data_IF_041740828391
#
_entry.id   IF_041740828391
#
_cell.length_a   1.000
_cell.length_b   1.000
_cell.length_c   1.000
_cell.angle_alpha   90.00
_cell.angle_beta   90.00
_cell.angle_gamma   90.00
#
_symmetry.space_group_name_H-M   'P 1'
#
loop_
_entity.id
_entity.type
_entity.pdbx_description
1 polymer ?
#
# COMPACT_ATOMS: atom_id res chain seq x y z
N UNK A 1 -18.29 16.91 -58.27
CA UNK A 1 -17.39 18.19 -56.91
C UNK A 1 -18.16 17.70 -55.65
N UNK A 2 -17.52 16.79 -54.83
CA UNK A 2 -17.97 16.85 -53.60
C UNK A 2 -16.93 16.83 -52.78
N UNK A 3 -16.90 17.98 -51.88
CA UNK A 3 -16.47 18.65 -50.58
C UNK A 3 -16.60 17.95 -49.58
N UNK A 4 -15.36 17.27 -49.14
CA UNK A 4 -15.27 16.34 -47.99
C UNK A 4 -15.05 17.73 -46.68
N UNK A 5 -16.13 18.38 -46.05
CA UNK A 5 -15.28 18.76 -44.77
C UNK A 5 -14.54 18.17 -43.92
N UNK A 6 -13.46 18.35 -43.78
CA UNK A 6 -12.71 17.96 -42.49
C UNK A 6 -13.31 18.41 -41.55
N UNK A 7 -13.70 17.42 -40.46
CA UNK A 7 -13.99 17.88 -38.88
C UNK A 7 -12.75 18.46 -38.41
N UNK A 8 -12.10 19.58 -38.49
CA UNK A 8 -10.56 20.00 -37.36
C UNK A 8 -11.20 19.59 -35.89
N UNK A 9 -11.12 18.50 -35.28
CA UNK A 9 -11.15 18.78 -33.96
C UNK A 9 -10.33 20.02 -33.28
N UNK A 10 -10.80 20.70 -32.76
CA UNK A 10 -10.40 21.50 -31.61
C UNK A 10 -9.46 20.90 -30.89
N UNK A 11 -8.35 20.86 -30.16
CA UNK A 11 -7.64 20.38 -29.23
C UNK A 11 -8.46 21.18 -28.06
N UNK A 12 -9.47 19.97 -26.55
CA UNK A 12 -9.53 20.32 -25.67
C UNK A 12 -8.63 20.98 -24.97
N UNK A 13 -8.60 22.29 -24.67
CA UNK A 13 -8.06 22.67 -24.06
C UNK A 13 -8.13 22.34 -22.34
N UNK A 14 -7.09 21.39 -21.98
CA UNK A 14 -7.71 21.40 -20.77
C UNK A 14 -7.63 22.49 -19.98
N UNK A 15 -8.76 22.46 -19.13
CA UNK A 15 -8.73 23.46 -18.26
C UNK A 15 -7.38 23.83 -17.02
N UNK A 16 -7.19 25.02 -17.21
CA UNK A 16 -5.40 25.46 -16.13
C UNK A 16 -6.79 25.41 -14.81
N UNK A 17 -6.62 24.19 -14.17
CA UNK A 17 -6.47 23.65 -12.85
C UNK A 17 -5.69 24.14 -12.09
N UNK A 18 -5.97 25.62 -11.55
CA UNK A 18 -5.20 26.20 -10.60
C UNK A 18 -5.22 25.50 -9.33
N UNK A 19 -5.01 25.43 -8.49
CA UNK A 19 -4.59 24.46 -7.16
C UNK A 19 -5.15 25.53 -6.28
N UNK A 20 -6.33 25.12 -5.69
CA UNK A 20 -7.32 26.19 -4.47
C UNK A 20 -6.53 26.63 -3.53
N UNK A 21 -5.53 24.80 -3.13
CA UNK A 21 -5.24 25.41 -1.94
C UNK A 21 -3.94 24.16 -1.85
N UNK A 22 -2.80 24.70 -1.04
CA UNK A 22 -1.66 23.78 -1.43
C UNK A 22 -0.67 23.81 0.02
N UNK A 23 0.06 23.05 0.84
CA UNK A 23 0.57 22.93 1.60
C UNK A 23 1.82 21.82 1.65
N UNK A 24 1.90 21.34 3.25
CA UNK A 24 3.15 20.28 3.81
C UNK A 24 2.15 19.13 4.68
N UNK A 25 2.59 18.60 4.65
CA UNK A 25 1.91 17.19 5.13
C UNK A 25 2.05 17.25 6.67
N UNK A 26 3.48 17.64 7.11
CA UNK A 26 4.19 18.21 8.38
C UNK A 26 3.26 19.23 9.22
N UNK A 27 2.49 19.97 8.48
CA UNK A 27 2.04 21.28 8.65
C UNK A 27 0.48 21.01 9.16
N UNK A 28 -0.07 19.87 8.20
CA UNK A 28 -1.98 19.48 7.91
C UNK A 28 -1.76 18.17 7.49
N UNK A 29 -2.23 17.48 8.36
CA UNK A 29 -2.31 15.66 7.92
C UNK A 29 -3.28 15.23 7.32
N UNK A 30 -2.62 14.34 6.71
CA UNK A 30 -4.28 13.84 5.54
C UNK A 30 -5.23 13.82 6.11
N UNK A 31 -5.47 13.33 7.08
CA UNK A 31 -6.84 13.11 7.62
C UNK A 31 -7.29 14.59 8.33
N UNK A 32 -7.22 15.55 8.74
CA UNK A 32 -7.38 16.49 8.93
C UNK A 32 -7.90 17.64 8.05
N UNK A 33 -7.26 17.50 6.57
CA UNK A 33 -7.39 18.19 4.99
C UNK A 33 -8.80 17.08 4.73
N UNK A 34 -8.92 16.07 5.10
CA UNK A 34 -10.17 15.23 4.22
C UNK A 34 -11.32 15.56 5.03
N UNK A 35 -11.02 15.75 6.49
CA UNK A 35 -12.35 16.45 7.34
C UNK A 35 -12.38 17.59 6.70
N UNK A 36 -11.75 18.40 6.63
CA UNK A 36 -11.67 19.92 6.06
C UNK A 36 -12.77 20.18 5.35
N UNK A 37 -12.27 19.04 4.24
CA UNK A 37 -12.99 19.19 2.76
C UNK A 37 -14.15 18.58 3.09
N UNK A 38 -14.57 17.32 3.70
CA UNK A 38 -16.01 16.61 4.23
C UNK A 38 -16.67 18.06 4.69
N UNK A 39 -16.37 18.63 5.61
CA UNK A 39 -16.99 19.78 6.77
C UNK A 39 -17.90 20.93 5.44
N UNK A 40 -16.76 21.13 4.49
CA UNK A 40 -16.95 22.14 3.44
C UNK A 40 -17.78 22.16 2.44
N UNK A 41 -18.03 20.77 2.40
CA UNK A 41 -18.65 19.85 1.19
C UNK A 41 -18.04 20.38 -0.11
N UNK A 42 -16.37 19.93 -0.39
CA UNK A 42 -15.94 20.07 -1.50
C UNK A 42 -15.88 19.30 -2.13
N UNK A 43 -16.13 19.38 -3.44
CA UNK A 43 -15.98 19.17 -4.61
C UNK A 43 -14.52 18.73 -5.39
N UNK A 44 -13.70 17.85 -5.62
CA UNK A 44 -12.35 18.43 -6.32
C UNK A 44 -11.24 16.76 -5.83
N UNK A 45 -10.30 17.06 -6.06
CA UNK A 45 -9.27 16.33 -5.72
C UNK A 45 -7.73 16.62 -5.17
N UNK A 46 -7.52 16.09 -4.26
CA UNK A 46 -6.49 16.16 -3.12
C UNK A 46 -5.33 15.52 -3.92
N UNK A 47 -4.74 15.94 -4.53
CA UNK A 47 -2.97 15.21 -4.94
C UNK A 47 -2.02 15.31 -3.52
N UNK A 48 -1.23 14.19 -3.25
CA UNK A 48 -0.44 13.63 -2.12
C UNK A 48 0.36 13.29 -2.70
N UNK A 49 2.10 13.81 -2.42
CA UNK A 49 3.13 13.55 -3.29
C UNK A 49 3.98 13.65 -1.91
N UNK A 50 4.81 12.24 -1.60
CA UNK A 50 5.57 11.72 -0.40
C UNK A 50 6.64 11.50 -0.77
N UNK A 51 7.64 10.90 -0.10
CA UNK A 51 9.09 10.02 -0.32
C UNK A 51 8.95 8.76 -0.82
N UNK A 52 7.69 7.95 -0.44
CA UNK A 52 7.27 6.68 -0.58
C UNK A 52 6.33 6.61 -1.77
N UNK A 53 5.94 7.46 -2.32
CA UNK A 53 5.38 7.66 -3.58
C UNK A 53 3.93 8.60 -4.12
N UNK A 54 3.12 8.60 -4.78
CA UNK A 54 2.30 9.88 -4.97
C UNK A 54 0.87 9.02 -5.16
N UNK A 55 -0.37 9.98 -4.80
CA UNK A 55 -1.57 9.39 -4.53
C UNK A 55 -2.52 10.54 -4.61
N UNK A 56 -4.25 10.60 -4.50
CA UNK A 56 -5.08 11.08 -5.23
C UNK A 56 -6.01 10.83 -3.95
N UNK A 57 -6.75 11.53 -3.63
CA UNK A 57 -8.11 11.41 -2.70
C UNK A 57 -9.33 12.14 -3.63
N UNK A 58 -9.98 11.93 -4.08
CA UNK A 58 -10.98 12.24 -4.71
C UNK A 58 -12.44 12.88 -4.00
N UNK A 59 -13.24 13.85 -3.75
CA UNK A 59 -14.18 13.54 -3.14
C UNK A 59 -14.96 14.36 -3.73
N UNK A 60 -16.84 14.17 -3.45
CA UNK A 60 -17.59 14.30 -4.56
C UNK A 60 -18.87 15.19 -3.18
N UNK A 61 -18.83 16.25 -2.88
CA UNK A 61 -19.88 17.22 -1.98
C UNK A 61 -19.72 17.00 -0.58
N UNK A 62 -18.20 16.61 -0.45
CA UNK A 62 -17.10 16.33 0.78
C UNK A 62 -16.69 14.78 0.97
N UNK A 63 -17.80 14.04 0.28
CA UNK A 63 -18.02 12.51 0.58
C UNK A 63 -16.50 12.04 -0.48
N UNK A 64 -15.47 10.98 0.23
CA UNK A 64 -14.86 10.67 -0.15
C UNK A 64 -15.25 9.45 -1.43
N UNK A 65 -15.07 9.55 -3.03
CA UNK A 65 -15.75 8.58 -3.50
C UNK A 65 -14.49 7.50 -4.02
N UNK A 66 -13.66 8.36 -4.11
CA UNK A 66 -12.05 6.69 -4.53
C UNK A 66 -11.35 7.71 -3.84
N UNK A 67 -9.76 6.85 -4.31
CA UNK A 67 -8.83 6.92 -3.88
C UNK A 67 -7.22 6.29 -4.13
N UNK A 68 -6.58 6.80 -4.00
CA UNK A 68 -5.09 5.66 -5.57
C UNK A 68 -4.23 6.51 -4.17
N UNK A 69 -3.00 5.57 -4.31
CA UNK A 69 -1.59 5.96 -3.83
C UNK A 69 -0.76 4.47 -4.60
N UNK A 70 0.58 4.91 -5.60
CA UNK A 70 1.02 3.97 -5.92
C UNK A 70 0.15 3.12 -6.96
N UNK A 71 -0.09 1.62 -6.80
CA UNK A 71 -0.95 0.57 -7.11
C UNK A 71 -2.24 0.60 -6.51
N UNK A 72 -2.21 0.96 -5.65
CA UNK A 72 -3.28 0.73 -4.56
C UNK A 72 -4.46 1.44 -4.73
N UNK A 73 -5.84 1.16 -5.04
CA UNK A 73 -7.14 1.95 -5.56
C UNK A 73 -8.15 1.70 -4.05
N UNK A 74 -9.01 2.69 -3.94
CA UNK A 74 -9.79 2.54 -3.14
C UNK A 74 -9.59 2.67 -1.62
N UNK A 75 -10.60 2.32 -0.64
CA UNK A 75 -10.23 2.74 0.78
C UNK A 75 -8.81 1.71 1.07
N UNK A 76 -8.26 1.06 0.51
CA UNK A 76 -6.63 0.80 0.89
C UNK A 76 -5.78 1.18 0.61
N UNK A 77 -5.60 2.08 -0.37
CA UNK A 77 -5.02 3.58 -0.77
C UNK A 77 -5.22 4.68 -0.16
N UNK A 78 -6.35 5.02 0.32
CA UNK A 78 -6.85 5.81 1.52
C UNK A 78 -5.93 5.66 2.87
N UNK A 79 -5.94 4.45 2.94
CA UNK A 79 -5.78 4.03 4.41
C UNK A 79 -4.10 4.72 4.57
N UNK A 80 -3.74 4.00 3.51
CA UNK A 80 -2.05 4.30 3.09
C UNK A 80 -1.41 5.83 3.09
N UNK A 81 -2.59 6.39 2.52
CA UNK A 81 -2.54 8.09 2.45
C UNK A 81 -2.77 8.34 3.87
N UNK A 82 -3.78 7.93 4.33
CA UNK A 82 -4.05 8.58 6.00
C UNK A 82 -2.56 8.35 7.35
N UNK A 83 -2.06 7.38 6.46
CA UNK A 83 -0.41 6.99 7.70
C UNK A 83 0.63 7.56 7.33
N UNK A 84 0.84 8.49 5.76
CA UNK A 84 1.72 9.37 5.46
C UNK A 84 1.60 10.94 6.38
N UNK A 85 2.86 11.25 7.00
CA UNK A 85 3.06 12.18 7.48
C UNK A 85 4.05 12.89 7.13
N UNK A 86 4.56 13.07 5.86
CA UNK A 86 5.58 14.07 5.80
C UNK A 86 5.49 14.24 4.12
N UNK A 87 5.83 15.15 3.28
CA UNK A 87 5.36 15.72 1.79
C UNK A 87 4.14 16.54 1.83
N UNK A 88 4.14 16.46 0.61
CA UNK A 88 3.48 18.01 -0.29
C UNK A 88 1.91 17.84 -0.58
N UNK A 89 1.12 18.71 -0.54
CA UNK A 89 -0.88 17.95 -0.68
C UNK A 89 -1.27 19.60 -1.71
N UNK A 90 -1.91 19.32 -2.87
CA UNK A 90 -2.16 20.41 -3.34
C UNK A 90 -3.69 19.92 -3.42
N UNK A 91 -5.01 20.41 -3.60
CA UNK A 91 -6.32 20.50 -3.34
C UNK A 91 -6.88 21.12 -4.74
N UNK A 92 -7.56 20.52 -6.01
CA UNK A 92 -8.51 21.41 -7.05
C UNK A 92 -9.52 21.07 -6.85
N UNK A 93 -10.20 21.91 -7.11
CA UNK A 93 -11.63 21.66 -7.53
C UNK A 93 -11.94 21.30 -8.81
N UNK A 94 -12.84 20.83 -8.61
CA UNK A 94 -13.68 19.88 -10.35
C UNK A 94 -15.17 19.97 -10.01
N UNK A 95 -15.63 20.19 -10.97
CA UNK A 95 -17.25 20.11 -11.83
C UNK A 95 -17.73 18.98 -11.00
N UNK A 96 -17.90 17.89 -10.67
CA UNK A 96 -18.18 16.72 -9.72
C UNK A 96 -18.34 15.83 -11.11
N UNK A 97 -19.34 14.73 -11.01
CA UNK A 97 -19.21 13.57 -11.75
C UNK A 97 -18.02 12.54 -11.38
N UNK A 98 -17.34 12.06 -10.66
CA UNK A 98 -16.07 11.80 -9.81
C UNK A 98 -16.89 10.17 -9.76
N UNK A 99 -16.42 8.90 -10.34
CA UNK A 99 -17.17 7.59 -10.08
C UNK A 99 -16.38 7.14 -9.27
N UNK A 100 -18.01 6.47 -8.09
CA UNK A 100 -17.62 6.02 -6.71
C UNK A 100 -17.15 5.13 -6.66
N UNK A 101 -16.15 4.57 -6.23
CA UNK A 101 -15.89 3.46 -5.76
C UNK A 101 -15.59 2.89 -3.95
N UNK A 102 -15.57 3.94 -3.20
CA UNK A 102 -15.85 3.92 -2.00
C UNK A 102 -17.25 4.31 -1.87
N UNK A 103 -18.01 3.28 -1.38
CA UNK A 103 -19.68 3.59 -0.59
C UNK A 103 -19.76 4.26 0.74
N UNK A 104 -18.49 3.71 1.62
CA UNK A 104 -18.85 4.01 2.93
C UNK A 104 -18.72 5.75 3.57
N UNK A 105 -19.66 6.08 4.21
CA UNK A 105 -19.62 7.54 4.32
C UNK A 105 -18.10 7.93 5.05
N UNK A 106 -17.87 9.20 4.36
CA UNK A 106 -16.70 9.63 4.90
C UNK A 106 -15.81 9.68 6.01
N UNK A 107 -16.83 10.01 7.30
CA UNK A 107 -16.53 10.28 8.62
C UNK A 107 -16.72 8.17 9.48
N UNK A 108 -17.06 7.48 8.88
CA UNK A 108 -17.15 6.43 9.08
C UNK A 108 -15.52 5.44 8.73
N UNK A 109 -15.72 6.14 7.54
CA UNK A 109 -13.94 5.54 6.73
C UNK A 109 -12.87 6.14 7.64
N UNK A 110 -13.14 6.98 8.27
CA UNK A 110 -11.62 7.95 8.47
C UNK A 110 -11.39 7.66 10.35
N UNK A 111 -12.40 6.84 10.89
CA UNK A 111 -13.05 7.05 12.36
C UNK A 111 -12.20 5.09 12.18
N UNK A 112 -12.98 4.52 11.25
CA UNK A 112 -12.20 2.91 11.04
C UNK A 112 -10.65 3.10 10.55
N UNK A 113 -10.10 3.77 9.47
CA UNK A 113 -8.93 4.19 9.51
C UNK A 113 -8.58 4.23 10.09
N UNK A 114 -8.48 5.43 11.01
CA UNK A 114 -7.62 5.64 12.22
C UNK A 114 -7.48 4.23 13.34
N UNK A 115 -8.57 3.82 13.56
CA UNK A 115 -8.00 2.51 14.60
C UNK A 115 -7.44 1.22 13.14
N UNK A 116 -7.64 0.91 12.33
CA UNK A 116 -6.86 -0.02 11.43
C UNK A 116 -5.69 0.27 11.62
N UNK A 117 -5.00 1.59 11.27
CA UNK A 117 -4.30 2.26 11.17
C UNK A 117 -2.90 1.86 12.48
N UNK A 118 -3.31 2.09 13.77
CA UNK A 118 -2.66 1.74 15.10
C UNK A 118 -2.79 0.52 15.36
N UNK A 119 -4.11 -0.26 14.95
CA UNK A 119 -3.53 -1.94 15.04
C UNK A 119 -2.88 -2.62 14.50
N UNK A 120 -2.18 -2.16 13.16
CA UNK A 120 -1.46 -2.63 12.41
C UNK A 120 0.09 -1.89 12.72
N UNK A 121 -0.30 -0.92 13.18
CA UNK A 121 1.10 -0.34 13.64
C UNK A 121 1.96 -1.29 15.16
N UNK A 122 0.78 -1.45 16.27
CA UNK A 122 0.87 -2.30 17.33
C UNK A 122 1.40 -3.86 16.88
N UNK A 123 0.61 -4.65 15.70
CA UNK A 123 1.34 -5.80 15.08
C UNK A 123 2.52 -5.55 14.58
N UNK A 124 2.61 -4.65 14.15
CA UNK A 124 4.06 -4.70 13.44
C UNK A 124 5.05 -4.38 14.58
N UNK A 125 5.28 -3.77 15.57
CA UNK A 125 6.10 -3.28 16.54
C UNK A 125 5.86 -4.77 17.61
N UNK A 126 5.17 -5.39 18.01
CA UNK A 126 5.01 -6.46 18.29
C UNK A 126 5.79 -7.69 17.62
N UNK A 127 5.77 -8.03 16.38
CA UNK A 127 6.31 -8.63 15.57
C UNK A 127 7.81 -8.32 15.31
N UNK A 128 8.16 -7.05 15.62
CA UNK A 128 9.28 -6.08 15.24
C UNK A 128 10.25 -6.43 13.54
N UNK A 129 9.12 -6.14 13.31
CA UNK A 129 9.25 -6.20 11.70
C UNK A 129 9.53 -5.35 10.60
N UNK A 130 10.12 -3.80 11.33
CA UNK A 130 10.42 -2.51 10.73
C UNK A 130 10.88 -2.90 9.51
N UNK A 131 12.15 -3.68 9.74
CA UNK A 131 13.48 -3.38 8.44
C UNK A 131 13.54 -5.07 7.71
N UNK A 132 12.67 -5.70 8.59
CA UNK A 132 13.04 -7.30 8.12
C UNK A 132 12.26 -7.56 6.56
N UNK A 133 12.73 -8.66 5.85
CA UNK A 133 12.70 -9.00 4.26
C UNK A 133 11.98 -10.48 4.82
N UNK A 134 10.93 -10.63 4.32
CA UNK A 134 9.97 -11.62 4.44
C UNK A 134 10.94 -12.49 3.50
N UNK A 135 11.04 -13.84 3.76
CA UNK A 135 11.36 -14.72 2.70
C UNK A 135 10.39 -16.27 2.95
N UNK A 136 10.12 -16.96 2.01
CA UNK A 136 9.62 -18.31 2.26
C UNK A 136 10.33 -19.14 0.87
N UNK A 137 10.37 -20.46 1.08
CA UNK A 137 11.04 -21.82 1.08
C UNK A 137 10.04 -22.65 0.85
N UNK A 138 8.88 -22.60 0.81
CA UNK A 138 7.75 -23.34 1.00
C UNK A 138 6.30 -22.71 -0.30
N UNK A 139 5.96 -23.69 -1.01
CA UNK A 139 5.08 -23.27 -2.07
C UNK A 139 3.90 -23.56 -1.51
N UNK A 140 2.83 -22.74 -1.82
CA UNK A 140 1.17 -23.15 -1.19
C UNK A 140 1.12 -24.21 -1.67
N UNK A 141 0.44 -25.47 -0.73
CA UNK A 141 -0.33 -26.56 -1.08
C UNK A 141 -1.89 -26.61 -1.00
N UNK A 142 -2.09 -27.61 -1.07
CA UNK A 142 -3.50 -28.21 -0.88
C UNK A 142 -4.21 -27.47 0.44
N UNK A 143 -3.94 -28.09 1.29
CA UNK A 143 -4.14 -27.94 2.64
C UNK A 143 -4.27 -25.96 3.14
N UNK A 144 -3.62 -25.40 2.30
CA UNK A 144 -3.23 -24.00 2.82
C UNK A 144 -5.07 -22.79 2.71
N UNK A 145 -5.28 -22.53 3.39
CA UNK A 145 -6.44 -21.55 3.15
C UNK A 145 -6.06 -20.16 2.31
N UNK A 146 -7.29 -19.50 1.36
CA UNK A 146 -7.29 -18.37 0.82
C UNK A 146 -5.85 -17.53 1.26
N UNK A 147 -5.87 -17.02 2.67
CA UNK A 147 -5.13 -16.21 3.02
C UNK A 147 -3.72 -16.83 2.67
N UNK A 148 -3.36 -17.62 3.49
CA UNK A 148 -2.06 -18.18 3.41
C UNK A 148 -1.67 -18.82 2.05
N UNK A 149 -2.49 -19.31 1.24
CA UNK A 149 -1.78 -19.34 0.07
C UNK A 149 -1.90 -18.03 -0.97
N UNK A 150 -2.14 -17.32 -0.74
CA UNK A 150 -1.99 -15.72 -1.05
C UNK A 150 -0.63 -14.87 -0.77
N UNK A 151 -0.75 -15.25 0.70
CA UNK A 151 0.96 -14.42 1.04
C UNK A 151 1.76 -15.57 0.42
N UNK A 152 2.10 -16.45 0.58
CA UNK A 152 2.83 -17.35 0.20
C UNK A 152 3.26 -17.32 -1.20
N UNK A 153 2.62 -17.04 -2.05
CA UNK A 153 2.62 -16.71 -3.60
C UNK A 153 3.25 -15.41 -3.20
N UNK A 154 2.89 -14.35 -2.70
CA UNK A 154 3.43 -13.22 -2.61
C UNK A 154 5.14 -13.12 -2.54
N UNK A 155 5.49 -13.87 -1.22
CA UNK A 155 6.60 -13.83 -0.41
C UNK A 155 7.30 -15.00 -1.49
N UNK A 156 7.23 -15.65 -2.59
CA UNK A 156 8.12 -16.22 -4.01
C UNK A 156 9.05 -15.20 -4.12
N UNK A 157 8.53 -13.74 -3.86
CA UNK A 157 10.01 -13.06 -4.02
C UNK A 157 9.78 -12.29 -2.94
N UNK A 158 11.53 -12.09 -1.74
CA UNK A 158 11.65 -11.54 -0.78
C UNK A 158 10.97 -10.18 -1.01
N UNK A 159 10.29 -10.13 0.31
CA UNK A 159 9.76 -8.66 0.80
C UNK A 159 9.32 -8.05 1.88
N UNK A 160 9.30 -6.67 2.12
CA UNK A 160 9.11 -6.02 3.30
C UNK A 160 7.88 -6.28 3.59
N UNK A 161 7.55 -6.32 4.76
CA UNK A 161 6.11 -6.52 5.39
C UNK A 161 5.46 -5.21 4.59
N UNK A 162 5.51 -4.05 4.05
CA UNK A 162 5.14 -2.89 3.35
C UNK A 162 4.90 -3.22 1.90
N UNK A 163 5.83 -3.92 1.23
CA UNK A 163 5.60 -4.81 -0.12
C UNK A 163 4.61 -5.41 0.26
N UNK A 164 4.16 -6.43 0.90
CA UNK A 164 3.69 -7.34 1.03
C UNK A 164 2.64 -6.94 1.31
N UNK A 165 2.07 -6.22 2.34
CA UNK A 165 0.64 -5.69 2.24
C UNK A 165 0.34 -4.73 1.36
N UNK A 166 1.43 -4.37 0.47
CA UNK A 166 0.30 -3.29 -1.14
C UNK A 166 0.39 -4.49 -1.96
N UNK A 167 0.86 -5.60 -1.61
CA UNK A 167 0.64 -6.55 -3.15
C UNK A 167 -0.32 -7.57 -2.80
N UNK A 168 -1.00 -7.85 -1.44
CA UNK A 168 -2.26 -8.98 -1.48
C UNK A 168 -2.99 -7.96 -1.25
N UNK A 169 -4.36 -9.02 -1.75
CA UNK A 169 -5.83 -8.28 -1.89
C UNK A 169 -6.27 -8.42 -0.49
N UNK A 170 -5.87 -8.54 1.03
CA UNK A 170 -6.05 -8.70 2.03
C UNK A 170 -6.44 -7.78 2.82
N UNK A 171 -7.11 -7.74 3.90
CA UNK A 171 -6.52 -6.10 4.69
C UNK A 171 -5.68 -6.63 6.17
N UNK A 172 -4.71 -5.62 5.80
CA UNK A 172 -3.38 -5.65 6.44
C UNK A 172 -3.68 -6.52 7.91
N UNK A 173 -4.53 -6.19 8.71
CA UNK A 173 -5.03 -7.33 9.45
C UNK A 173 -4.74 -8.62 9.26
N UNK A 174 -5.22 -8.92 8.69
CA UNK A 174 -5.63 -10.56 8.28
C UNK A 174 -4.38 -11.13 7.25
N UNK A 175 -3.29 -9.93 6.26
CA UNK A 175 -2.47 -10.08 6.57
C UNK A 175 -1.41 -10.43 7.07
N UNK A 176 -1.57 -9.86 8.36
CA UNK A 176 -0.20 -9.91 9.38
C UNK A 176 -0.15 -10.61 10.23
N UNK A 177 -1.66 -11.09 10.42
CA UNK A 177 -2.09 -12.53 10.90
C UNK A 177 -1.81 -13.45 10.74
N UNK A 178 -1.96 -13.65 9.35
CA UNK A 178 -1.61 -14.87 8.47
C UNK A 178 0.03 -14.68 8.64
N UNK A 179 1.02 -13.67 8.08
CA UNK A 179 2.38 -13.89 8.49
C UNK A 179 3.02 -14.25 9.37
N UNK A 180 2.47 -14.04 11.10
CA UNK A 180 2.84 -13.85 12.50
C UNK A 180 2.02 -15.68 11.96
N UNK A 181 1.77 -16.29 11.82
CA UNK A 181 1.14 -17.56 11.67
C UNK A 181 2.24 -18.23 10.97
N UNK A 182 2.27 -18.12 10.02
CA UNK A 182 3.55 -18.54 8.89
C UNK A 182 5.57 -18.23 9.20
N UNK A 183 5.26 -17.06 10.06
CA UNK A 183 6.15 -17.04 11.20
C UNK A 183 6.85 -18.52 11.71
N UNK A 184 5.55 -18.77 13.33
CA UNK A 184 5.71 -19.42 13.96
C UNK A 184 5.69 -20.96 13.53
N UNK A 185 4.89 -21.53 12.56
CA UNK A 185 5.14 -22.18 11.89
C UNK A 185 6.58 -23.19 11.08
N UNK A 186 7.03 -21.77 10.55
CA UNK A 186 8.58 -21.73 9.90
C UNK A 186 8.24 -21.92 8.47
N UNK A 187 7.35 -21.67 8.02
CA UNK A 187 6.56 -21.37 6.81
C UNK A 187 7.60 -20.14 6.24
N UNK A 188 7.04 -18.93 7.16
CA UNK A 188 8.30 -18.04 6.57
C UNK A 188 9.36 -17.61 7.68
N UNK A 189 10.19 -16.73 7.01
CA UNK A 189 11.57 -16.39 7.71
C UNK A 189 11.66 -14.95 7.55
N UNK A 190 12.40 -14.38 8.40
CA UNK A 190 12.95 -12.97 8.70
C UNK A 190 14.31 -13.12 8.36
N UNK A 191 14.51 -11.78 7.55
CA UNK A 191 16.25 -11.73 7.10
C UNK A 191 16.52 -10.26 7.21
N UNK A 192 17.34 -9.89 7.86
CA UNK A 192 17.42 -8.06 8.21
C UNK A 192 17.71 -7.29 6.41
N UNK A 193 17.01 -6.49 6.33
CA UNK A 193 17.58 -6.39 4.76
C UNK A 193 18.75 -6.04 4.12
N UNK A 194 19.85 -6.14 4.97
CA UNK A 194 21.73 -5.96 4.41
C UNK A 194 21.56 -7.41 4.08
N UNK A 195 21.39 -8.36 4.51
CA UNK A 195 21.14 -10.00 4.33
C UNK A 195 20.56 -10.30 2.73
N UNK A 196 19.78 -10.18 2.49
CA UNK A 196 18.41 -10.17 1.66
C UNK A 196 19.10 -10.04 0.40
N UNK A 197 20.36 -9.22 -0.06
CA UNK A 197 21.28 -9.46 -1.15
C UNK A 197 21.44 -10.40 -1.96
N UNK A 198 21.72 -11.26 -1.27
CA UNK A 198 22.15 -12.76 -1.66
C UNK A 198 20.89 -13.01 -2.52
N UNK A 199 21.03 -13.39 -4.17
CA UNK A 199 20.26 -14.11 -5.11
C UNK A 199 19.39 -15.38 -4.16
N UNK A 200 18.88 -15.55 -4.09
CA UNK A 200 17.44 -17.11 -3.69
C UNK A 200 18.19 -18.18 -4.51
N UNK A 201 19.38 -18.77 -4.88
CA UNK A 201 19.92 -19.56 -5.04
C UNK A 201 19.12 -20.78 -5.59
N UNK A 202 18.57 -21.59 -6.43
CA UNK A 202 17.89 -22.67 -7.00
C UNK A 202 18.21 -23.60 -5.74
N UNK A 203 17.05 -24.13 -5.39
CA UNK A 203 16.74 -25.01 -4.08
C UNK A 203 18.15 -25.98 -4.13
N UNK A 204 18.59 -26.77 -5.39
CA UNK A 204 20.32 -26.85 -5.18
C UNK A 204 20.88 -26.71 -4.35
N UNK A 205 20.92 -25.07 -4.30
CA UNK A 205 22.66 -24.33 -4.22
C UNK A 205 22.09 -23.87 -2.76
N UNK A 206 21.44 -24.06 -1.72
CA UNK A 206 20.51 -24.50 -0.22
C UNK A 206 21.50 -25.27 0.25
N UNK A 207 21.43 -26.95 -0.53
CA UNK A 207 21.84 -27.98 0.25
C UNK A 207 23.22 -28.14 -0.01
N UNK A 208 23.93 -27.04 -0.61
CA UNK A 208 25.42 -26.95 -0.73
C UNK A 208 26.03 -25.92 0.33
N UNK A 209 25.42 -25.02 1.01
CA UNK A 209 25.11 -24.00 2.01
C UNK A 209 25.14 -24.06 3.07
N UNK A 210 24.39 -25.10 3.52
CA UNK A 210 24.10 -25.78 4.53
C UNK A 210 25.05 -26.76 5.25
N UNK A 211 25.63 -27.53 3.89
CA UNK A 211 26.98 -28.80 3.73
C UNK A 211 28.33 -27.46 4.48
N UNK A 212 28.58 -26.64 3.86
CA UNK A 212 29.35 -25.57 4.05
C UNK A 212 29.18 -25.17 5.70
N UNK A 213 28.02 -24.73 6.26
CA UNK A 213 28.22 -23.98 7.07
C UNK A 213 27.72 -25.42 8.61
N UNK A 214 28.05 -26.49 8.08
CA UNK A 214 28.17 -27.61 8.91
C UNK A 214 29.52 -28.46 8.94
N UNK A 215 30.39 -27.74 7.92
CA UNK A 215 31.52 -27.75 8.19
C UNK A 215 32.50 -27.12 8.74
N UNK A 216 31.86 -25.82 9.43
CA UNK A 216 32.58 -24.90 9.93
C UNK A 216 32.11 -24.83 11.28
N UNK A 217 31.32 -25.47 12.01
CA UNK A 217 31.12 -25.89 13.35
C UNK A 217 32.20 -26.49 13.86
N UNK A 218 32.94 -25.94 14.72
CA UNK A 218 34.46 -26.68 16.10
C UNK A 218 33.74 -27.81 16.85
N UNK A 219 34.20 -29.05 16.96
CA UNK A 219 34.13 -30.66 16.92
C UNK A 219 33.62 -29.58 18.59
N UNK A 220 32.47 -30.68 19.24
CA UNK A 220 31.57 -30.62 20.49
C UNK A 220 32.92 -31.11 21.67
N UNK A 221 33.67 -30.75 22.86
CA UNK A 221 34.28 -31.37 23.56
C UNK A 221 33.37 -31.70 24.90
#
# INVERSE_FOLDING_TARGET
AQRVHALQGRPAVAPNLRDDFRGELEQVGVLDLIQLLNMNRRTGVLSITTATGSGEVRLDDGEVVDACFRRLEGEKALLRLLAEQEGTFAFTSTAGGIPRRIEAPTRALLMDGVRELDEVRRWRDSLGLADDVLVTSVRPGPGDGPAEGMTLRTLAVPRTVDELLDEVTLSDHTALETVQRLLEEGRVRRVPRGAARVPLAAPEQLLVLGAVVARLAPPAR
#
